data_IF_832062195247
#
_entry.id   IF_832062195247
#
_cell.length_a   1.000
_cell.length_b   1.000
_cell.length_c   1.000
_cell.angle_alpha   90.00
_cell.angle_beta   90.00
_cell.angle_gamma   90.00
#
_symmetry.space_group_name_H-M   'P 1'
#
loop_
_entity.id
_entity.type
_entity.pdbx_description
1 polymer ?
#
# COMPACT_ATOMS: atom_id res chain seq x y z
N UNK A 1 6.74 30.92 -18.34
CA UNK A 1 5.49 30.13 -18.39
C UNK A 1 4.86 28.95 -18.76
N UNK A 2 4.65 27.86 -18.38
CA UNK A 2 4.69 26.22 -18.93
C UNK A 2 3.36 26.64 -19.70
N UNK A 3 3.37 27.80 -21.07
CA UNK A 3 2.29 27.14 -22.06
C UNK A 3 2.59 25.92 -23.30
N UNK A 4 3.65 25.26 -23.21
CA UNK A 4 3.70 24.66 -24.00
C UNK A 4 2.81 23.07 -23.90
N UNK A 5 2.80 22.36 -25.06
CA UNK A 5 1.60 21.72 -25.11
C UNK A 5 2.15 20.11 -24.00
N UNK A 6 3.47 20.07 -24.06
CA UNK A 6 4.25 19.40 -23.17
C UNK A 6 3.90 19.66 -22.01
N UNK A 7 4.13 20.87 -21.09
CA UNK A 7 3.63 20.76 -19.68
C UNK A 7 2.32 20.41 -19.28
N UNK A 8 1.31 20.64 -19.93
CA UNK A 8 -0.20 20.12 -19.93
C UNK A 8 -0.10 18.79 -19.73
N UNK A 9 0.68 17.87 -21.29
CA UNK A 9 0.30 16.70 -21.18
C UNK A 9 0.98 15.96 -20.13
N UNK A 10 2.14 16.49 -19.48
CA UNK A 10 2.68 16.17 -18.62
C UNK A 10 1.91 16.14 -16.90
N UNK A 11 1.07 17.87 -17.39
CA UNK A 11 0.16 17.85 -15.78
C UNK A 11 -0.47 16.98 -15.92
N UNK A 12 -1.33 16.08 -16.73
CA UNK A 12 -2.48 15.37 -16.98
C UNK A 12 -1.97 14.24 -16.20
N UNK A 13 -0.56 13.40 -17.19
CA UNK A 13 0.02 12.44 -16.18
C UNK A 13 0.20 12.39 -15.00
N UNK A 14 1.05 13.44 -14.31
CA UNK A 14 0.79 13.78 -13.08
C UNK A 14 -0.35 13.28 -11.99
N UNK A 15 -1.63 14.02 -12.49
CA UNK A 15 -2.84 14.12 -12.16
C UNK A 15 -3.57 12.71 -12.04
N UNK A 16 -2.92 11.64 -13.12
CA UNK A 16 -3.35 10.22 -13.31
C UNK A 16 -2.78 9.48 -12.16
N UNK A 17 -1.28 9.78 -12.21
CA UNK A 17 -0.84 9.01 -11.07
C UNK A 17 -1.07 9.25 -9.89
N UNK A 18 -0.96 10.39 -9.23
CA UNK A 18 -1.27 11.30 -7.80
C UNK A 18 -2.79 10.06 -7.69
N UNK A 19 -3.55 10.18 -8.33
CA UNK A 19 -4.76 9.94 -8.26
C UNK A 19 -4.86 7.85 -8.13
N UNK A 20 -3.77 7.60 -8.75
CA UNK A 20 -3.75 5.93 -9.01
C UNK A 20 -3.24 5.38 -7.39
N UNK A 21 -2.34 6.44 -7.04
CA UNK A 21 -1.07 6.70 -5.74
C UNK A 21 -2.01 6.91 -4.51
N UNK A 22 -3.23 7.42 -4.46
CA UNK A 22 -4.30 7.57 -3.89
C UNK A 22 -4.88 6.80 -3.73
N UNK A 23 -5.92 6.08 -4.53
CA UNK A 23 -6.13 4.43 -4.79
C UNK A 23 -5.59 3.41 -3.90
N UNK A 24 -4.02 3.03 -4.20
CA UNK A 24 -3.48 2.32 -3.89
C UNK A 24 -3.34 2.16 -2.24
N UNK A 25 -3.46 3.37 -2.12
CA UNK A 25 -3.18 3.71 -0.56
C UNK A 25 -4.26 3.49 0.44
N UNK A 26 -5.20 3.95 -0.20
CA UNK A 26 -6.60 3.63 0.39
C UNK A 26 -6.75 1.84 0.17
N UNK A 27 -6.42 0.95 -0.46
CA UNK A 27 -6.34 -0.22 -0.41
C UNK A 27 -5.93 -0.73 0.34
N UNK A 28 -4.60 -0.17 0.61
CA UNK A 28 -3.75 -0.74 1.51
C UNK A 28 -3.59 -0.74 2.97
N UNK A 29 -4.50 0.41 3.20
CA UNK A 29 -5.34 0.88 4.48
C UNK A 29 -6.41 0.40 4.98
N UNK A 30 -7.54 -0.49 3.97
CA UNK A 30 -8.48 -1.17 3.88
C UNK A 30 -7.94 -3.01 4.07
N UNK A 31 -6.84 -3.47 3.50
CA UNK A 31 -6.44 -4.72 3.81
C UNK A 31 -6.05 -4.54 5.42
N UNK A 32 -5.24 -3.80 5.72
CA UNK A 32 -4.69 -3.46 6.99
C UNK A 32 -5.67 -3.35 8.40
N UNK A 33 -6.51 -2.87 8.08
CA UNK A 33 -7.34 -2.49 9.02
C UNK A 33 -8.53 -4.37 8.82
N UNK A 34 -8.24 -5.33 8.00
CA UNK A 34 -8.90 -6.37 7.86
C UNK A 34 -7.90 -7.26 8.49
N UNK A 35 -6.76 -7.04 8.71
CA UNK A 35 -5.70 -7.82 9.41
C UNK A 35 -5.95 -7.83 10.66
N UNK A 36 -5.79 -6.75 11.11
CA UNK A 36 -6.47 -5.92 12.48
C UNK A 36 -7.49 -6.75 13.13
N UNK A 37 -8.56 -6.80 12.58
CA UNK A 37 -9.71 -6.74 12.95
C UNK A 37 -9.62 -8.20 12.88
N UNK A 38 -9.27 -9.14 12.36
CA UNK A 38 -9.05 -10.87 12.38
C UNK A 38 -7.92 -11.06 13.51
N UNK A 39 -7.29 -9.93 13.49
CA UNK A 39 -6.07 -10.01 14.77
C UNK A 39 -7.03 -10.26 16.42
N UNK A 40 -7.70 -9.18 16.61
CA UNK A 40 -8.49 -8.77 17.69
C UNK A 40 -9.52 -10.01 17.70
N UNK A 41 -10.03 -10.23 16.07
CA UNK A 41 -11.37 -11.43 16.93
C UNK A 41 -10.63 -13.22 16.83
N UNK A 42 -9.36 -13.24 17.30
CA UNK A 42 -7.92 -14.12 17.42
C UNK A 42 -8.39 -15.09 16.20
N UNK A 43 -8.67 -14.73 15.30
CA UNK A 43 -8.86 -15.68 13.98
C UNK A 43 -7.27 -16.09 13.51
N UNK A 44 -6.71 -16.15 13.75
CA UNK A 44 -5.11 -16.55 13.60
C UNK A 44 -4.65 -16.97 12.00
N UNK A 45 -5.90 -18.02 11.71
CA UNK A 45 -5.53 -18.92 10.47
C UNK A 45 -5.91 -17.71 9.66
N UNK A 46 -6.83 -16.83 9.58
CA UNK A 46 -7.37 -16.29 8.41
C UNK A 46 -6.32 -14.69 8.08
N UNK A 47 -5.63 -14.52 9.60
CA UNK A 47 -4.70 -13.35 9.60
C UNK A 47 -3.60 -13.97 8.88
N UNK A 48 -3.35 -14.98 9.79
CA UNK A 48 -1.78 -15.16 8.21
C UNK A 48 -1.86 -15.84 6.81
N UNK A 49 -3.40 -16.00 6.73
CA UNK A 49 -4.18 -16.28 4.92
C UNK A 49 -3.66 -14.00 4.54
N UNK A 50 -4.33 -13.48 4.97
CA UNK A 50 -4.68 -12.33 4.69
C UNK A 50 -2.95 -11.75 4.97
N UNK A 51 -1.79 -12.13 5.67
CA UNK A 51 -0.85 -11.57 5.68
C UNK A 51 -0.22 -11.63 4.43
N UNK A 52 -0.53 -12.78 3.91
CA UNK A 52 0.48 -12.67 2.23
C UNK A 52 -0.31 -11.93 1.57
N UNK A 53 -1.10 -11.61 1.46
CA UNK A 53 -1.87 -10.43 0.65
C UNK A 53 -1.47 -9.28 0.94
N UNK A 54 -1.33 -8.94 2.25
CA UNK A 54 -1.01 -7.62 2.85
C UNK A 54 0.73 -7.60 2.44
N UNK A 55 1.62 -8.58 2.45
CA UNK A 55 3.08 -8.78 1.96
C UNK A 55 2.91 -8.08 0.40
N UNK A 56 2.38 -8.62 -0.78
CA UNK A 56 2.08 -8.62 -1.52
C UNK A 56 2.04 -7.14 -1.67
N UNK A 57 0.75 -6.45 -1.50
CA UNK A 57 0.33 -5.04 -1.85
C UNK A 57 1.62 -4.29 -1.12
N UNK A 58 2.33 -4.62 -0.10
CA UNK A 58 3.34 -3.85 0.27
C UNK A 58 4.63 -3.66 -0.54
N UNK A 59 4.99 -4.84 -0.66
CA UNK A 59 5.82 -4.84 -1.98
C UNK A 59 5.65 -4.47 -3.50
N UNK A 60 4.07 -4.55 -3.93
CA UNK A 60 4.10 -3.43 -5.02
C UNK A 60 4.26 -2.17 -4.95
N UNK A 61 3.36 -1.87 -3.86
CA UNK A 61 3.52 -0.09 -3.13
C UNK A 61 4.75 0.15 -3.76
N UNK A 62 6.05 -0.36 -3.00
CA UNK A 62 7.26 -0.31 -2.93
C UNK A 62 7.64 0.27 -4.38
N UNK A 63 7.55 -1.20 -5.12
CA UNK A 63 8.15 -1.70 -6.17
C UNK A 63 7.57 -0.55 -7.03
N UNK A 64 5.97 -0.03 -7.21
CA UNK A 64 5.72 1.52 -7.65
C UNK A 64 6.17 2.61 -7.30
N UNK A 65 7.02 2.98 -5.92
CA UNK A 65 7.36 3.39 -5.26
C UNK A 65 6.09 4.77 -4.66
N UNK A 66 5.14 4.00 -3.82
CA UNK A 66 4.03 4.44 -3.32
C UNK A 66 4.31 4.94 -2.41
N UNK A 67 5.24 3.41 -1.79
CA UNK A 67 5.74 4.47 -0.08
C UNK A 67 7.14 3.60 -0.68
N UNK A 68 8.12 4.16 0.53
CA UNK A 68 9.57 4.02 0.60
C UNK A 68 10.05 2.50 1.07
N UNK A 69 10.68 1.46 0.22
CA UNK A 69 10.67 0.52 0.46
C UNK A 69 11.12 -0.16 1.89
N UNK A 70 12.08 0.98 2.77
CA UNK A 70 12.30 0.95 4.03
C UNK A 70 10.60 0.70 4.90
N UNK A 71 9.84 1.69 4.50
CA UNK A 71 8.63 2.03 5.37
C UNK A 71 7.87 0.49 5.25
N UNK A 72 7.58 -0.48 3.39
CA UNK A 72 6.99 -1.63 3.68
C UNK A 72 8.23 -2.54 4.44
N UNK A 73 9.35 -2.31 4.84
CA UNK A 73 9.94 -3.67 5.13
C UNK A 73 9.85 -3.54 6.83
N UNK A 74 10.01 -2.34 7.52
CA UNK A 74 9.50 -2.06 8.77
C UNK A 74 8.07 -2.31 9.58
N UNK A 75 6.66 -2.19 8.10
CA UNK A 75 5.21 -2.55 8.30
C UNK A 75 5.46 -4.03 8.37
N UNK A 76 6.10 -4.90 7.08
CA UNK A 76 6.04 -6.19 7.24
C UNK A 76 6.51 -7.16 8.78
N UNK A 77 7.74 -6.06 9.20
CA UNK A 77 8.09 -7.15 10.38
C UNK A 77 7.22 -6.88 11.88
N UNK A 78 6.32 -5.66 11.83
CA UNK A 78 5.57 -5.30 12.77
C UNK A 78 4.15 -6.09 12.55
N UNK A 79 3.92 -6.47 11.65
CA UNK A 79 2.75 -7.37 11.31
C UNK A 79 2.81 -8.95 11.63
N UNK A 80 4.48 -9.01 11.11
CA UNK A 80 4.84 -10.64 11.27
C UNK A 80 4.98 -10.74 13.01
N UNK A 81 5.30 -9.63 13.78
CA UNK A 81 5.25 -9.96 15.05
C UNK A 81 4.12 -9.94 16.06
N UNK A 82 2.85 -9.11 15.36
CA UNK A 82 1.63 -9.48 16.06
C UNK A 82 1.28 -10.92 15.53
N UNK A 83 1.76 -11.88 14.72
CA UNK A 83 0.99 -12.96 14.67
C UNK A 83 1.74 -14.16 15.70
N UNK A 84 2.95 -13.50 16.07
CA UNK A 84 3.65 -14.60 17.12
C UNK A 84 3.34 -14.47 18.80
#
# INVERSE_FOLDING_TARGET
MPRRKSSLKRNRADKKRHLRNIRAKQELKKILKKFQALLSSKNIAEAKTLLVKVYSQLDKAAKKRIIHPKTASRKKSRLARKLL
#
